data_IF_329980715176
#
_entry.id   IF_329980715176
#
_cell.length_a   1.000
_cell.length_b   1.000
_cell.length_c   1.000
_cell.angle_alpha   90.00
_cell.angle_beta   90.00
_cell.angle_gamma   90.00
#
_symmetry.space_group_name_H-M   'P 1'
#
loop_
_entity.id
_entity.type
_entity.pdbx_description
1 polymer ?
#
# COMPACT_ATOMS: atom_id res chain seq x y z
N UNK A 1 3.69 -11.34 -8.95
CA UNK A 1 3.45 -10.34 -8.44
C UNK A 1 4.86 -10.53 -7.09
N UNK A 2 5.86 -9.29 -7.55
CA UNK A 2 7.03 -9.30 -6.24
C UNK A 2 6.52 -8.89 -5.15
N UNK A 3 6.92 -9.50 -3.97
CA UNK A 3 7.18 -9.23 -2.80
C UNK A 3 6.69 -7.75 -2.23
N UNK A 4 6.20 -7.24 -1.62
CA UNK A 4 5.90 -6.32 -1.50
C UNK A 4 7.67 -5.37 -0.56
N UNK A 5 8.23 -6.68 -0.08
CA UNK A 5 9.16 -6.15 0.84
C UNK A 5 10.88 -5.96 0.00
N UNK A 6 10.63 -7.19 -1.45
CA UNK A 6 11.61 -6.79 -2.47
C UNK A 6 11.24 -5.74 -2.99
N UNK A 7 10.03 -5.36 -3.58
CA UNK A 7 10.08 -4.16 -4.10
C UNK A 7 10.19 -2.97 -3.36
N UNK A 8 10.19 -2.88 -2.15
CA UNK A 8 10.70 -1.64 -1.45
C UNK A 8 12.13 -1.44 -1.43
N UNK A 9 12.75 -2.82 -0.89
CA UNK A 9 13.94 -2.52 -1.19
C UNK A 9 14.65 -2.22 -2.27
N UNK A 10 14.18 -2.77 -3.67
CA UNK A 10 14.80 -2.11 -4.96
C UNK A 10 14.59 -1.05 -4.97
N UNK A 11 13.43 -0.08 -4.56
CA UNK A 11 13.32 1.26 -4.66
C UNK A 11 14.43 2.09 -3.95
N UNK A 12 14.61 1.40 -2.95
CA UNK A 12 16.04 2.37 -2.14
C UNK A 12 16.88 2.20 -2.56
N UNK A 13 17.32 1.14 -3.48
CA UNK A 13 18.45 1.27 -4.11
C UNK A 13 18.54 2.12 -5.67
N UNK A 14 17.41 2.18 -6.33
CA UNK A 14 16.83 3.07 -7.26
C UNK A 14 17.02 4.74 -6.89
N UNK A 15 16.67 5.01 -5.65
CA UNK A 15 16.44 6.10 -5.57
C UNK A 15 17.59 6.53 -4.70
N UNK A 16 18.75 5.78 -4.01
CA UNK A 16 20.22 6.38 -3.50
C UNK A 16 20.47 6.60 -5.08
N UNK A 17 20.81 5.88 -6.40
CA UNK A 17 21.37 6.15 -7.92
C UNK A 17 20.75 7.20 -7.88
N UNK A 18 19.51 7.60 -8.23
CA UNK A 18 19.07 8.90 -8.29
C UNK A 18 19.84 9.91 -7.92
N UNK A 19 19.46 9.94 -6.51
CA UNK A 19 19.88 11.32 -6.01
C UNK A 19 21.88 11.24 -6.19
N UNK A 20 21.98 10.00 -5.89
CA UNK A 20 23.92 10.28 -6.57
C UNK A 20 23.75 10.89 -7.58
N UNK A 21 23.30 10.75 -8.87
CA UNK A 21 23.40 10.96 -10.24
C UNK A 21 23.03 12.55 -10.44
N UNK A 22 22.10 13.16 -9.45
CA UNK A 22 21.46 13.96 -9.45
C UNK A 22 22.63 15.05 -8.66
N UNK A 23 22.68 14.84 -7.23
CA UNK A 23 23.32 15.26 -6.66
C UNK A 23 25.16 16.19 -7.72
N UNK A 24 25.36 14.73 -8.16
CA UNK A 24 26.55 14.94 -8.77
C UNK A 24 26.63 15.90 -9.95
N UNK A 25 25.56 15.88 -10.65
CA UNK A 25 25.20 16.71 -11.93
C UNK A 25 24.81 18.20 -11.56
N UNK A 26 23.92 18.47 -10.17
CA UNK A 26 23.58 19.84 -9.61
C UNK A 26 24.91 20.50 -9.43
N UNK A 27 26.12 19.93 -8.69
CA UNK A 27 26.92 20.26 -8.21
C UNK A 27 28.11 20.37 -9.42
N UNK A 28 27.90 19.99 -10.81
CA UNK A 28 28.53 20.50 -12.00
C UNK A 28 28.02 21.73 -12.21
N UNK A 29 26.60 22.11 -12.11
CA UNK A 29 26.08 23.16 -13.07
C UNK A 29 26.66 24.56 -12.55
N UNK A 30 26.30 26.07 -13.67
CA UNK A 30 26.79 27.15 -13.08
C UNK A 30 25.88 27.40 -11.79
N UNK A 31 26.42 28.90 -11.67
CA UNK A 31 26.55 29.34 -10.07
C UNK A 31 24.94 29.95 -9.94
N UNK A 32 24.23 30.03 -11.39
CA UNK A 32 22.80 30.69 -11.29
C UNK A 32 21.75 29.79 -10.85
N UNK A 33 22.04 28.07 -12.05
CA UNK A 33 21.15 27.10 -12.15
C UNK A 33 21.40 26.21 -10.40
N UNK A 34 22.71 26.59 -10.23
CA UNK A 34 23.01 25.66 -8.89
C UNK A 34 21.95 25.74 -8.03
N UNK A 35 21.62 26.99 -7.05
CA UNK A 35 20.79 27.69 -6.11
C UNK A 35 19.54 26.68 -6.53
N UNK A 36 18.39 26.71 -8.03
CA UNK A 36 17.54 26.36 -7.78
C UNK A 36 17.36 24.72 -7.71
N UNK A 37 18.42 24.56 -8.83
CA UNK A 37 18.65 22.96 -8.94
C UNK A 37 18.59 22.23 -7.34
N UNK A 38 19.56 23.00 -6.36
CA UNK A 38 19.75 22.52 -5.42
C UNK A 38 18.87 22.57 -4.09
N UNK A 39 18.00 23.38 -4.53
CA UNK A 39 16.56 23.25 -3.80
C UNK A 39 16.08 22.72 -4.18
N UNK A 40 15.61 22.11 -5.51
CA UNK A 40 14.72 21.44 -6.32
C UNK A 40 15.09 19.95 -5.63
N UNK A 41 16.18 19.57 -5.71
CA UNK A 41 16.83 18.27 -5.17
C UNK A 41 16.71 18.03 -3.46
N UNK A 42 16.56 19.06 -2.79
CA UNK A 42 16.09 18.78 -1.38
C UNK A 42 15.00 18.46 -1.30
N UNK A 43 13.96 19.25 -1.52
CA UNK A 43 12.98 19.22 -2.15
C UNK A 43 12.11 17.16 -2.70
N UNK A 44 12.35 17.03 -3.69
CA UNK A 44 12.63 16.14 -3.97
C UNK A 44 12.75 14.56 -3.20
N UNK A 45 13.98 14.77 -2.51
CA UNK A 45 14.31 14.13 -1.26
C UNK A 45 13.98 14.13 -0.16
N UNK A 46 13.34 15.25 -0.02
CA UNK A 46 12.02 14.92 1.45
C UNK A 46 10.79 14.25 0.76
N UNK A 47 10.38 14.59 -0.82
CA UNK A 47 9.28 14.06 -1.12
C UNK A 47 9.45 12.64 -1.17
N UNK A 48 10.68 12.14 -1.12
CA UNK A 48 11.04 10.61 -1.61
C UNK A 48 11.21 9.86 -0.16
N UNK A 49 11.91 10.71 1.19
CA UNK A 49 11.38 10.14 2.29
C UNK A 49 10.29 9.99 2.74
N UNK A 50 9.22 10.82 2.51
CA UNK A 50 7.70 10.67 3.27
C UNK A 50 7.25 9.66 2.04
N UNK A 51 7.33 9.12 0.96
CA UNK A 51 6.77 8.39 0.08
C UNK A 51 7.30 7.05 0.69
N UNK A 52 8.66 6.97 1.14
CA UNK A 52 9.42 5.70 1.80
C UNK A 52 8.29 5.03 3.36
N UNK A 53 8.54 6.39 3.91
CA UNK A 53 8.00 6.19 5.46
C UNK A 53 6.50 5.65 5.09
N UNK A 54 5.37 6.55 4.04
CA UNK A 54 4.59 6.00 4.19
C UNK A 54 4.54 4.72 2.86
N UNK A 55 5.08 4.04 2.64
CA UNK A 55 5.04 2.77 2.07
C UNK A 55 5.34 1.23 2.73
N UNK A 56 6.13 1.97 3.90
CA UNK A 56 6.88 1.19 4.97
C UNK A 56 5.68 1.36 6.45
N UNK A 57 4.43 1.84 6.63
CA UNK A 57 3.69 1.90 6.85
C UNK A 57 1.81 1.71 6.52
N UNK A 58 2.22 1.03 5.29
CA UNK A 58 0.96 0.66 4.09
C UNK A 58 -0.09 1.87 3.79
N UNK A 59 0.08 3.06 3.81
CA UNK A 59 -0.46 4.11 3.90
C UNK A 59 -0.40 4.31 2.45
N UNK A 60 -2.30 4.35 2.18
CA UNK A 60 -2.57 4.29 0.91
C UNK A 60 -2.22 4.61 -0.55
N UNK A 61 -1.29 6.02 -0.15
CA UNK A 61 -0.77 7.28 -0.89
C UNK A 61 0.63 6.97 -1.50
N UNK A 62 1.33 5.98 -0.33
CA UNK A 62 2.89 5.74 -0.39
C UNK A 62 3.49 5.47 -1.95
N UNK A 63 3.07 4.95 -2.43
CA UNK A 63 3.23 4.34 -3.85
C UNK A 63 2.95 5.61 -4.78
N UNK A 64 1.53 6.00 -4.83
CA UNK A 64 1.19 7.31 -5.53
C UNK A 64 2.22 8.31 -5.50
N UNK A 65 2.35 8.77 -4.57
CA UNK A 65 3.04 9.39 -4.18
C UNK A 65 4.73 9.48 -4.59
N UNK A 66 5.02 7.82 -4.65
CA UNK A 66 6.43 7.60 -5.07
C UNK A 66 6.86 7.69 -6.78
N UNK A 67 5.39 7.14 -7.05
CA UNK A 67 5.59 7.41 -8.86
C UNK A 67 5.45 8.84 -9.11
N UNK A 68 4.71 9.85 -8.29
CA UNK A 68 4.57 11.12 -9.23
C UNK A 68 6.49 11.96 -8.32
N UNK A 69 7.14 11.55 -7.24
CA UNK A 69 8.62 11.64 -7.04
C UNK A 69 9.35 11.48 -8.06
N UNK A 70 8.85 10.35 -8.06
CA UNK A 70 10.28 9.58 -9.77
C UNK A 70 9.71 10.35 -11.55
N UNK A 71 8.50 10.67 -11.72
CA UNK A 71 8.52 11.32 -12.49
C UNK A 71 8.65 12.99 -12.60
N UNK A 72 8.71 13.43 -11.76
CA UNK A 72 9.31 14.69 -11.31
C UNK A 72 10.51 14.22 -11.34
N UNK A 73 11.60 13.62 -10.97
CA UNK A 73 13.02 13.35 -10.68
C UNK A 73 13.37 13.29 -12.59
N UNK A 74 12.20 12.01 -13.25
CA UNK A 74 12.91 12.16 -14.69
C UNK A 74 12.65 13.28 -15.73
N UNK A 75 11.24 13.82 -15.25
CA UNK A 75 11.30 15.17 -15.68
C UNK A 75 12.59 16.33 -15.75
N UNK A 76 13.00 16.68 -14.48
CA UNK A 76 14.08 17.04 -13.87
C UNK A 76 15.15 16.87 -15.04
N UNK A 77 15.56 15.33 -14.85
CA UNK A 77 16.29 15.11 -15.40
C UNK A 77 16.59 15.59 -17.36
N UNK A 78 15.76 15.20 -17.89
CA UNK A 78 15.14 15.42 -19.41
C UNK A 78 15.40 17.22 -19.63
N UNK A 79 14.91 18.25 -18.46
CA UNK A 79 15.20 19.54 -18.35
C UNK A 79 16.72 19.69 -18.65
N UNK A 80 17.63 19.41 -17.47
CA UNK A 80 19.09 19.56 -17.55
C UNK A 80 19.43 18.77 -19.18
N UNK A 81 19.05 17.65 -19.01
CA UNK A 81 19.72 17.19 -20.72
C UNK A 81 19.30 18.13 -21.52
N UNK A 82 18.46 19.02 -21.40
CA UNK A 82 17.86 19.48 -23.00
C UNK A 82 18.71 21.04 -22.72
N UNK A 83 18.90 20.85 -21.41
CA UNK A 83 19.77 23.06 -21.32
C UNK A 83 21.36 22.52 -21.24
N UNK A 84 21.78 21.42 -20.86
CA UNK A 84 23.02 21.26 -20.77
C UNK A 84 23.24 19.90 -21.80
N UNK A 85 24.42 20.35 -22.55
CA UNK A 85 25.06 19.60 -23.35
C UNK A 85 26.01 18.33 -22.18
N UNK A 86 25.34 16.57 -22.53
CA UNK A 86 25.73 15.72 -21.87
C UNK A 86 27.06 15.96 -21.08
N UNK A 87 27.76 15.84 -20.60
CA UNK A 87 29.27 16.19 -19.56
C UNK A 87 29.38 15.25 -18.86
N UNK A 88 28.10 14.42 -18.10
CA UNK A 88 28.90 13.43 -16.87
C UNK A 88 28.42 12.20 -17.62
N UNK A 89 29.27 10.95 -17.13
CA UNK A 89 28.53 9.49 -17.39
C UNK A 89 27.48 9.60 -16.43
N UNK A 90 27.27 9.76 -15.70
CA UNK A 90 26.20 9.45 -14.49
C UNK A 90 24.57 10.07 -15.11
N UNK A 91 24.09 10.76 -15.82
CA UNK A 91 23.13 10.84 -16.74
C UNK A 91 22.33 9.86 -17.21
N UNK A 92 22.86 9.05 -17.88
CA UNK A 92 22.06 7.99 -18.49
C UNK A 92 21.71 6.51 -17.27
N UNK A 93 22.88 6.18 -16.79
CA UNK A 93 22.25 5.31 -15.42
C UNK A 93 21.19 6.01 -14.46
N UNK A 94 21.42 7.13 -14.02
CA UNK A 94 20.08 7.71 -13.34
C UNK A 94 18.81 7.78 -13.92
N UNK A 95 18.92 8.38 -15.60
CA UNK A 95 17.77 7.93 -16.22
C UNK A 95 17.29 6.69 -16.19
N UNK A 96 17.82 5.81 -16.67
CA UNK A 96 17.53 4.40 -16.39
C UNK A 96 16.96 3.79 -15.09
N UNK A 97 17.80 3.99 -14.04
CA UNK A 97 17.17 3.89 -13.05
C UNK A 97 16.01 4.37 -12.21
N UNK A 98 15.33 5.50 -12.73
CA UNK A 98 14.46 6.54 -12.75
C UNK A 98 13.31 5.81 -13.38
N UNK A 99 13.58 5.55 -14.71
CA UNK A 99 12.72 4.57 -15.76
C UNK A 99 11.87 3.39 -15.14
N UNK A 100 12.58 2.67 -14.43
CA UNK A 100 12.80 1.36 -14.19
C UNK A 100 12.12 1.32 -12.33
N UNK A 101 12.40 2.44 -12.05
CA UNK A 101 11.68 3.01 -10.40
C UNK A 101 10.36 2.94 -10.95
N UNK A 102 10.32 4.00 -11.82
CA UNK A 102 8.72 4.77 -12.40
C UNK A 102 8.07 3.56 -12.58
N UNK A 103 8.33 2.63 -13.52
CA UNK A 103 7.91 1.48 -13.96
C UNK A 103 7.35 0.69 -12.71
N UNK A 104 8.27 0.15 -11.74
CA UNK A 104 7.78 -0.47 -10.81
C UNK A 104 6.68 -0.18 -9.55
N UNK A 105 7.10 1.28 -10.05
CA UNK A 105 5.90 2.18 -8.81
C UNK A 105 4.72 2.14 -9.44
N UNK A 106 4.58 2.29 -10.98
CA UNK A 106 3.16 2.37 -11.13
C UNK A 106 2.45 0.72 -11.39
N UNK A 107 3.57 -0.21 -11.57
CA UNK A 107 3.11 -1.45 -11.50
C UNK A 107 2.20 -2.31 -9.98
N UNK A 108 2.75 -1.22 -9.05
CA UNK A 108 2.38 -1.92 -7.50
C UNK A 108 1.31 -0.87 -7.14
N UNK A 109 0.86 0.72 -7.71
CA UNK A 109 -0.46 0.86 -7.56
C UNK A 109 -1.64 -0.28 -8.33
N UNK A 110 -1.05 -0.48 -9.48
CA UNK A 110 -2.42 -1.03 -9.94
C UNK A 110 -2.65 -2.58 -9.08
N UNK A 111 -1.68 -3.17 -8.80
CA UNK A 111 -1.64 -4.27 -7.69
C UNK A 111 -2.42 -3.89 -6.61
N UNK A 112 -2.39 -2.85 -6.14
CA UNK A 112 -3.10 -2.35 -4.46
C UNK A 112 -4.84 -2.10 -5.47
N UNK A 113 -4.64 -1.20 -6.39
CA UNK A 113 -6.40 -1.09 -6.37
C UNK A 113 -6.93 -2.27 -6.93
N UNK A 114 -6.22 -2.96 -7.97
CA UNK A 114 -6.91 -4.76 -8.59
C UNK A 114 -7.27 -5.31 -6.72
N UNK A 115 -6.27 -5.17 -5.89
CA UNK A 115 -6.61 -6.20 -4.71
C UNK A 115 -8.08 -5.42 -3.67
N UNK A 116 -7.71 -3.62 -4.37
CA UNK A 116 -8.71 -3.27 -3.61
C UNK A 116 -10.20 -3.11 -4.06
N UNK A 117 -10.01 -3.53 -4.97
CA UNK A 117 -11.24 -3.78 -5.78
C UNK A 117 -12.31 -5.04 -5.57
N UNK A 118 -11.34 -5.99 -5.53
CA UNK A 118 -11.43 -7.28 -5.22
C UNK A 118 -12.13 -7.53 -3.73
N UNK A 119 -11.50 -6.63 -2.96
CA UNK A 119 -11.89 -5.98 -1.60
C UNK A 119 -12.99 -5.14 -1.14
N UNK A 120 -13.23 -4.21 -2.18
CA UNK A 120 -14.55 -3.66 -2.09
C UNK A 120 -15.86 -4.20 -2.57
N UNK A 121 -15.76 -5.59 -3.47
CA UNK A 121 -16.83 -6.34 -4.15
C UNK A 121 -17.34 -7.56 -3.25
N UNK A 122 -16.60 -7.55 -2.05
CA UNK A 122 -17.10 -8.36 -0.91
C UNK A 122 -17.80 -7.59 0.39
N UNK A 123 -18.81 -6.84 0.16
CA UNK A 123 -19.66 -5.90 0.73
C UNK A 123 -21.21 -6.46 0.45
N UNK A 124 -21.43 -7.70 -0.41
CA UNK A 124 -22.50 -8.22 -0.18
C UNK A 124 -22.47 -9.94 -1.00
N UNK A 125 -21.59 -10.26 -0.29
CA UNK A 125 -21.88 -12.09 -0.13
C UNK A 125 -23.07 -12.17 0.56
N UNK A 126 -24.10 -12.30 0.15
CA UNK A 126 -25.32 -13.11 0.99
C UNK A 126 -24.65 -14.41 1.41
N UNK A 127 -24.20 -14.52 2.12
CA UNK A 127 -23.92 -15.81 3.09
C UNK A 127 -25.37 -16.32 3.04
N UNK A 128 -25.36 -17.58 2.32
CA UNK A 128 -26.82 -18.35 2.55
C UNK A 128 -27.14 -18.55 3.77
N UNK A 129 -27.56 -17.62 4.68
CA UNK A 129 -27.90 -18.30 5.95
C UNK A 129 -29.03 -19.25 6.02
N UNK A 130 -28.27 -20.76 6.15
CA UNK A 130 -28.33 -22.45 6.42
C UNK A 130 -28.49 -21.87 8.30
N UNK A 131 -30.04 -22.21 9.04
CA UNK A 131 -30.40 -21.72 10.42
C UNK A 131 -29.52 -23.22 10.98
N UNK A 132 -28.63 -22.94 11.53
CA UNK A 132 -27.64 -24.49 12.27
C UNK A 132 -28.36 -24.63 13.48
N UNK A 133 -28.40 -25.21 14.17
CA UNK A 133 -29.60 -25.85 15.95
C UNK A 133 -28.83 -24.73 16.59
N UNK A 134 -27.55 -24.08 17.03
CA UNK A 134 -27.21 -22.98 17.79
C UNK A 134 -27.02 -21.84 17.12
N UNK A 135 -27.17 -20.45 17.57
CA UNK A 135 -26.62 -19.76 17.11
C UNK A 135 -26.10 -18.50 17.88
N UNK A 136 -24.76 -17.48 17.46
CA UNK A 136 -23.92 -16.73 18.49
C UNK A 136 -23.77 -15.20 17.76
N UNK A 137 -23.54 -14.20 18.66
CA UNK A 137 -23.19 -13.24 17.52
C UNK A 137 -21.75 -13.43 17.80
N UNK A 138 -20.99 -12.37 16.38
CA UNK A 138 -19.48 -12.43 16.60
C UNK A 138 -19.61 -11.10 17.73
N UNK A 139 -19.91 -10.62 17.81
CA UNK A 139 -19.56 -9.12 19.33
C UNK A 139 -20.08 -10.25 20.59
N UNK A 140 -20.37 -11.19 20.84
CA UNK A 140 -21.27 -11.65 21.76
C UNK A 140 -20.43 -12.92 22.37
N UNK A 141 -19.82 -13.42 23.79
CA UNK A 141 -19.60 -14.22 24.22
C UNK A 141 -20.05 -15.25 24.36
N UNK A 142 -21.62 -16.01 23.89
CA UNK A 142 -22.86 -16.64 24.09
C UNK A 142 -22.91 -17.28 22.75
N UNK A 143 -23.13 -18.47 22.90
CA UNK A 143 -24.33 -19.02 22.26
C UNK A 143 -25.48 -19.07 22.42
N UNK A 144 -26.84 -19.67 21.90
CA UNK A 144 -27.85 -19.68 22.22
C UNK A 144 -28.72 -20.90 21.34
N UNK A 145 -29.92 -21.17 21.73
CA UNK A 145 -30.94 -21.80 20.92
C UNK A 145 -31.57 -20.98 20.09
N UNK A 146 -32.10 -21.41 18.63
CA UNK A 146 -32.76 -20.60 17.86
C UNK A 146 -34.02 -19.90 18.61
N UNK A 147 -34.75 -20.82 19.44
CA UNK A 147 -35.89 -20.42 19.69
C UNK A 147 -35.83 -19.19 20.99
N UNK A 148 -34.63 -19.33 21.72
CA UNK A 148 -34.35 -18.19 22.98
C UNK A 148 -34.29 -16.29 22.15
N UNK A 149 -35.09 -15.59 23.17
CA UNK A 149 -34.97 -14.41 22.96
C UNK A 149 -34.14 -14.09 22.89
N UNK A 150 -32.69 -13.82 23.35
CA UNK A 150 -31.26 -13.59 23.28
C UNK A 150 -31.02 -14.08 21.28
N UNK A 151 -31.70 -15.49 21.23
CA UNK A 151 -31.41 -15.43 19.48
C UNK A 151 -31.93 -14.37 18.48
N UNK A 152 -33.26 -14.17 18.56
CA UNK A 152 -33.91 -13.62 18.03
C UNK A 152 -33.61 -12.11 18.11
N UNK A 153 -32.63 -10.97 19.11
CA UNK A 153 -32.04 -10.40 19.13
C UNK A 153 -30.34 -10.21 17.97
N UNK A 154 -30.25 -11.11 17.49
CA UNK A 154 -28.71 -11.21 16.87
C UNK A 154 -29.26 -10.69 15.47
N UNK A 155 -28.57 -9.45 15.41
CA UNK A 155 -28.62 -8.76 14.01
C UNK A 155 -28.04 -10.25 12.95
N UNK A 156 -28.83 -10.54 12.17
CA UNK A 156 -28.28 -11.70 10.83
C UNK A 156 -27.25 -11.27 10.22
N UNK A 157 -26.30 -10.13 10.42
CA UNK A 157 -25.03 -9.71 9.73
C UNK A 157 -24.20 -10.38 10.61
N UNK A 158 -24.11 -10.32 11.68
CA UNK A 158 -23.15 -10.82 13.23
C UNK A 158 -23.47 -12.09 13.79
N UNK A 159 -24.34 -12.94 13.04
CA UNK A 159 -25.24 -13.93 13.82
C UNK A 159 -24.03 -15.48 12.47
N UNK A 160 -23.51 -16.44 14.01
CA UNK A 160 -22.51 -17.13 13.34
C UNK A 160 -23.30 -18.82 13.99
N UNK A 161 -23.86 -19.47 13.01
CA UNK A 161 -24.43 -21.01 13.55
C UNK A 161 -23.85 -22.16 13.86
N UNK A 162 -24.03 -22.54 14.44
CA UNK A 162 -23.25 -23.92 15.29
C UNK A 162 -24.53 -25.20 14.75
N UNK A 163 -23.65 -26.36 14.36
CA UNK A 163 -24.04 -27.51 14.22
C UNK A 163 -24.79 -28.45 15.72
N UNK A 164 -23.28 -28.00 16.41
CA UNK A 164 -23.22 -28.86 17.67
C UNK A 164 -22.62 -28.07 18.72
N UNK A 165 -22.91 -27.99 19.96
CA UNK A 165 -22.72 -27.26 20.94
C UNK A 165 -20.71 -27.32 21.06
N UNK A 166 -20.26 -28.58 21.41
CA UNK A 166 -18.89 -28.71 21.16
C UNK A 166 -18.11 -27.25 19.83
N UNK A 167 -18.50 -27.71 19.11
CA UNK A 167 -18.30 -27.14 17.78
C UNK A 167 -18.29 -25.11 17.93
N UNK A 168 -19.56 -24.79 18.99
CA UNK A 168 -19.52 -23.23 19.47
C UNK A 168 -18.21 -23.32 20.84
N UNK A 169 -18.10 -24.22 21.31
CA UNK A 169 -17.01 -23.87 22.55
C UNK A 169 -15.63 -24.02 22.13
N UNK A 170 -15.63 -24.96 21.02
CA UNK A 170 -14.15 -24.97 20.47
C UNK A 170 -14.02 -23.45 19.95
N UNK A 171 -15.14 -22.42 19.12
CA UNK A 171 -14.66 -21.22 18.83
C UNK A 171 -14.83 -19.99 20.02
N UNK A 172 -15.01 -20.42 21.21
CA UNK A 172 -14.81 -19.61 21.71
C UNK A 172 -15.97 -19.14 22.64
N UNK A 173 -17.17 -20.02 22.53
CA UNK A 173 -18.65 -19.13 22.95
C UNK A 173 -18.63 -19.86 23.80
N UNK A 174 -19.82 -19.54 24.93
CA UNK A 174 -19.96 -19.77 26.21
C UNK A 174 -21.32 -20.28 25.96
N UNK A 175 -21.84 -21.29 26.71
CA UNK A 175 -23.29 -21.90 26.80
C UNK A 175 -23.91 -20.85 27.60
N UNK A 176 -25.20 -20.52 26.93
CA UNK A 176 -26.39 -19.52 27.69
C UNK A 176 -27.23 -20.32 28.28
N UNK A 177 -27.84 -20.11 29.20
CA UNK A 177 -29.07 -20.30 30.16
C UNK A 177 -29.98 -21.36 28.75
N UNK A 178 -30.51 -20.77 27.70
CA UNK A 178 -31.66 -21.49 26.79
C UNK A 178 -30.55 -22.22 25.58
N UNK A 179 -29.36 -23.05 26.20
CA UNK A 179 -28.59 -23.67 25.32
C UNK A 179 -29.14 -25.31 25.62
#
# INVERSE_FOLDING_TARGET
MADSKFSFLVMNIVLLIAFIGLANIVFGLHRLFFAAEFLFLGIMMLVALVSMFSIHNDIKFGWTLMSFSLFLILMDLLFIYLLKKPQSGLLLPAAVSGLIGFLISVMNIQGEEAGRESGKKTGSVRKEFKPGKYIASKTGKKFHSPKCDWAKKVKKQNAVWFNTKEEAQKAGYKADDCV
#
